data_IF_202981144178
#
_entry.id   IF_202981144178
#
_cell.length_a   1.000
_cell.length_b   1.000
_cell.length_c   1.000
_cell.angle_alpha   90.00
_cell.angle_beta   90.00
_cell.angle_gamma   90.00
#
_symmetry.space_group_name_H-M   'P 1'
#
loop_
_entity.id
_entity.type
_entity.pdbx_description
1 polymer ?
#
# COMPACT_ATOMS: atom_id res chain seq x y z
N UNK A 1 -63.43 -6.81 -43.17
CA UNK A 1 -65.08 -6.97 -43.50
C UNK A 1 -65.57 -6.29 -44.23
N UNK A 2 -66.82 -6.77 -45.11
CA UNK A 2 -67.63 -6.45 -46.30
C UNK A 2 -68.72 -5.98 -46.05
N UNK A 3 -69.20 -5.71 -44.78
CA UNK A 3 -70.15 -4.59 -44.70
C UNK A 3 -69.92 -4.00 -43.33
N UNK A 4 -70.09 -2.72 -43.44
CA UNK A 4 -70.32 -1.54 -42.21
C UNK A 4 -71.72 -1.69 -42.33
N UNK A 5 -72.12 -1.38 -40.46
CA UNK A 5 -73.04 -1.07 -39.67
C UNK A 5 -74.02 -0.08 -40.29
N UNK A 6 -73.58 0.96 -41.43
CA UNK A 6 -74.09 2.15 -41.57
C UNK A 6 -74.53 1.62 -43.38
N UNK A 7 -73.80 -0.11 -44.18
CA UNK A 7 -74.33 -0.49 -45.07
C UNK A 7 -75.47 -0.88 -44.54
N UNK A 8 -76.01 -2.14 -43.62
CA UNK A 8 -76.88 -2.32 -42.96
C UNK A 8 -78.17 -1.75 -42.87
N UNK A 9 -77.96 -0.49 -42.61
CA UNK A 9 -78.81 0.38 -42.14
C UNK A 9 -79.28 1.31 -43.92
N UNK A 10 -78.50 0.94 -44.61
CA UNK A 10 -79.41 1.21 -46.19
C UNK A 10 -79.47 0.49 -47.24
N UNK A 11 -79.78 -1.14 -46.52
CA UNK A 11 -79.88 -2.05 -47.66
C UNK A 11 -81.35 -2.27 -48.03
N UNK A 12 -81.48 -1.49 -48.76
CA UNK A 12 -82.75 -1.69 -49.43
C UNK A 12 -83.11 -3.57 -49.90
N UNK A 13 -84.50 -4.06 -50.27
CA UNK A 13 -84.50 -5.35 -50.34
C UNK A 13 -85.68 -5.42 -51.52
N UNK A 14 -85.27 -5.94 -52.51
CA UNK A 14 -86.39 -6.17 -53.42
C UNK A 14 -87.59 -6.83 -53.24
N UNK A 15 -89.10 -6.41 -53.76
CA UNK A 15 -90.48 -6.86 -53.45
C UNK A 15 -90.62 -8.22 -54.12
N UNK A 16 -91.39 -9.36 -53.55
CA UNK A 16 -91.28 -10.84 -54.19
C UNK A 16 -92.92 -10.52 -53.54
N UNK A 17 -93.88 -11.37 -54.64
CA UNK A 17 -94.87 -12.00 -53.97
C UNK A 17 -95.60 -12.62 -52.77
N UNK A 18 -94.87 -13.44 -52.51
CA UNK A 18 -94.51 -14.01 -51.11
C UNK A 18 -93.28 -13.63 -50.31
N UNK A 19 -92.70 -12.23 -49.77
CA UNK A 19 -92.10 -12.23 -49.27
C UNK A 19 -92.13 -11.87 -47.69
N UNK A 20 -91.09 -11.54 -46.75
CA UNK A 20 -91.45 -11.51 -45.59
C UNK A 20 -91.83 -9.86 -44.70
N UNK A 21 -92.40 -9.91 -43.91
CA UNK A 21 -93.06 -8.76 -43.29
C UNK A 21 -92.21 -7.22 -43.11
N UNK A 22 -92.19 -6.43 -43.85
CA UNK A 22 -91.05 -5.21 -44.02
C UNK A 22 -91.29 -4.93 -42.59
N UNK A 23 -91.90 -4.78 -41.74
CA UNK A 23 -92.33 -3.95 -40.46
C UNK A 23 -91.33 -5.17 -39.72
N UNK A 24 -91.12 -6.45 -39.51
CA UNK A 24 -90.64 -7.36 -38.54
C UNK A 24 -89.19 -7.19 -39.31
N UNK A 25 -88.92 -6.90 -40.70
CA UNK A 25 -87.48 -7.07 -40.98
C UNK A 25 -86.62 -5.70 -40.92
N UNK A 26 -87.61 -4.74 -40.72
CA UNK A 26 -86.69 -3.32 -40.25
C UNK A 26 -86.48 -3.75 -38.44
N UNK A 27 -87.32 -3.62 -38.04
CA UNK A 27 -87.64 -3.76 -36.42
C UNK A 27 -86.20 -4.93 -36.18
N UNK A 28 -86.01 -5.78 -36.86
CA UNK A 28 -85.03 -6.89 -36.59
C UNK A 28 -83.67 -6.13 -37.41
N UNK A 29 -83.85 -5.42 -38.20
CA UNK A 29 -82.53 -5.06 -38.73
C UNK A 29 -81.55 -3.88 -38.06
N UNK A 30 -82.85 -3.09 -37.61
CA UNK A 30 -82.30 -1.61 -36.63
C UNK A 30 -81.26 -2.62 -35.00
N UNK A 31 -82.16 -3.49 -34.80
CA UNK A 31 -81.53 -4.10 -33.58
C UNK A 31 -80.00 -5.08 -34.03
N UNK A 32 -80.35 -5.53 -34.90
CA UNK A 32 -79.11 -5.71 -35.54
C UNK A 32 -77.81 -4.52 -35.78
N UNK A 33 -78.52 -3.78 -36.32
CA UNK A 33 -77.50 -2.58 -36.24
C UNK A 33 -76.77 -1.86 -35.64
N UNK A 34 -77.41 -1.53 -34.22
CA UNK A 34 -77.33 -1.29 -32.87
C UNK A 34 -76.02 -2.75 -32.55
N UNK A 35 -76.32 -3.71 -32.43
CA UNK A 35 -75.46 -5.18 -31.60
C UNK A 35 -74.33 -4.62 -32.58
N UNK A 36 -74.26 -4.64 -34.07
CA UNK A 36 -73.17 -4.88 -35.16
C UNK A 36 -72.19 -3.20 -34.68
N UNK A 37 -72.91 -2.34 -34.67
CA UNK A 37 -72.07 -1.18 -34.35
C UNK A 37 -71.56 -1.29 -32.74
N UNK A 38 -72.62 -1.96 -32.22
CA UNK A 38 -71.26 -2.24 -30.53
C UNK A 38 -70.21 -2.93 -30.86
N UNK A 39 -70.71 -4.00 -31.58
CA UNK A 39 -69.39 -5.13 -32.00
C UNK A 39 -68.08 -4.52 -32.63
N UNK A 40 -68.42 -3.81 -33.75
CA UNK A 40 -67.55 -2.57 -34.36
C UNK A 40 -66.52 -1.93 -33.25
N UNK A 41 -67.13 -1.16 -32.89
CA UNK A 41 -66.71 -0.06 -32.06
C UNK A 41 -65.88 -0.92 -30.64
N UNK A 42 -66.63 -2.09 -30.13
CA UNK A 42 -65.70 -2.59 -29.14
C UNK A 42 -64.29 -3.04 -29.78
N UNK A 43 -64.38 -3.88 -31.09
CA UNK A 43 -63.22 -4.73 -32.14
C UNK A 43 -62.45 -3.42 -32.31
N UNK A 44 -63.00 -2.46 -32.55
CA UNK A 44 -61.80 -1.37 -32.64
C UNK A 44 -61.25 -1.22 -31.70
N UNK A 45 -61.88 -0.66 -30.59
CA UNK A 45 -60.92 -0.34 -29.35
C UNK A 45 -60.38 -1.58 -28.54
N UNK A 46 -60.35 -2.48 -28.91
CA UNK A 46 -59.74 -3.86 -28.32
C UNK A 46 -58.33 -3.85 -29.66
N UNK A 47 -58.78 -4.00 -31.01
CA UNK A 47 -57.19 -3.56 -32.22
C UNK A 47 -56.45 -2.49 -31.43
N UNK A 48 -56.87 -1.18 -31.15
CA UNK A 48 -56.10 -0.24 -30.52
C UNK A 48 -55.47 -0.22 -29.28
N UNK A 49 -56.60 -1.64 -28.74
CA UNK A 49 -55.48 -1.47 -27.28
C UNK A 49 -54.29 -2.21 -27.65
N UNK A 50 -54.68 -3.72 -28.29
CA UNK A 50 -53.81 -4.71 -28.50
C UNK A 50 -51.91 -4.07 -29.14
N UNK A 51 -52.63 -2.98 -30.49
CA UNK A 51 -50.97 -1.80 -30.97
C UNK A 51 -50.56 -1.50 -29.73
N UNK A 52 -50.94 -0.84 -28.71
CA UNK A 52 -50.28 0.02 -27.96
C UNK A 52 -49.75 -0.75 -26.81
N UNK A 53 -50.30 -2.28 -26.69
CA UNK A 53 -49.76 -3.01 -25.53
C UNK A 53 -48.24 -3.60 -26.12
N UNK A 54 -48.82 -3.40 -27.68
CA UNK A 54 -47.90 -4.84 -28.25
C UNK A 54 -46.30 -3.83 -28.24
N UNK A 55 -46.41 -2.59 -28.76
CA UNK A 55 -45.53 -1.47 -28.63
C UNK A 55 -44.78 -1.04 -27.69
N UNK A 56 -45.81 -1.48 -26.08
CA UNK A 56 -45.46 -1.17 -24.82
C UNK A 56 -44.29 -2.76 -24.14
N UNK A 57 -44.74 -3.85 -24.81
CA UNK A 57 -43.53 -4.86 -24.74
C UNK A 57 -42.19 -4.76 -25.67
N UNK A 58 -42.50 -4.32 -26.89
CA UNK A 58 -41.55 -3.91 -27.75
C UNK A 58 -40.37 -2.99 -26.96
N UNK A 59 -40.70 -1.95 -26.25
CA UNK A 59 -40.11 -0.94 -25.22
C UNK A 59 -39.67 -1.89 -24.46
N UNK A 60 -40.24 -2.57 -23.81
CA UNK A 60 -39.49 -3.43 -22.66
C UNK A 60 -38.38 -4.48 -23.09
N UNK A 61 -38.75 -5.24 -23.73
CA UNK A 61 -37.87 -6.00 -24.39
C UNK A 61 -36.25 -5.18 -25.04
N UNK A 62 -36.16 -3.51 -25.19
CA UNK A 62 -35.44 -3.31 -26.21
C UNK A 62 -34.61 -2.47 -24.58
N UNK A 63 -35.42 -2.26 -23.41
CA UNK A 63 -34.94 -1.91 -22.18
C UNK A 63 -33.98 -3.51 -22.09
N UNK A 64 -34.83 -4.11 -21.51
CA UNK A 64 -34.44 -5.20 -21.29
C UNK A 64 -32.92 -6.08 -21.96
N UNK A 65 -32.78 -6.17 -23.07
CA UNK A 65 -31.62 -6.22 -24.03
C UNK A 65 -30.34 -4.97 -22.97
N UNK A 66 -31.34 -4.26 -23.41
CA UNK A 66 -30.12 -2.84 -22.99
C UNK A 66 -29.25 -3.19 -21.37
N UNK A 67 -30.08 -3.36 -20.65
CA UNK A 67 -29.79 -3.83 -19.40
C UNK A 67 -28.83 -5.24 -19.24
N UNK A 68 -29.70 -6.30 -19.68
CA UNK A 68 -28.60 -7.19 -20.06
C UNK A 68 -27.14 -7.18 -20.43
N UNK A 69 -26.96 -6.31 -21.25
CA UNK A 69 -25.89 -6.11 -22.15
C UNK A 69 -25.28 -4.97 -21.40
N UNK A 70 -25.69 -4.02 -20.11
CA UNK A 70 -24.97 -3.16 -19.62
C UNK A 70 -24.16 -4.08 -18.30
N UNK A 71 -25.52 -5.08 -17.73
CA UNK A 71 -25.17 -6.28 -17.05
C UNK A 71 -23.57 -6.75 -17.11
N UNK A 72 -23.21 -7.28 -18.29
CA UNK A 72 -22.69 -8.27 -18.43
C UNK A 72 -21.41 -7.50 -19.28
N UNK A 73 -21.12 -6.17 -19.38
CA UNK A 73 -20.62 -4.69 -19.75
C UNK A 73 -19.82 -4.93 -18.30
N UNK A 74 -20.38 -4.70 -17.52
CA UNK A 74 -20.37 -3.89 -15.75
C UNK A 74 -19.26 -5.26 -15.07
N UNK A 75 -20.01 -6.99 -15.33
CA UNK A 75 -19.50 -7.68 -14.89
C UNK A 75 -17.76 -8.02 -15.61
N UNK A 76 -17.40 -7.97 -16.68
CA UNK A 76 -16.72 -8.02 -17.61
C UNK A 76 -15.50 -6.92 -17.13
N UNK A 77 -15.94 -5.74 -17.08
CA UNK A 77 -15.49 -4.64 -16.37
C UNK A 77 -14.73 -4.53 -14.84
N UNK A 78 -15.69 -5.39 -14.06
CA UNK A 78 -15.25 -5.70 -12.56
C UNK A 78 -14.04 -7.28 -12.70
N UNK A 79 -14.30 -7.79 -14.03
CA UNK A 79 -12.98 -8.61 -13.33
C UNK A 79 -12.17 -8.03 -14.33
N UNK A 80 -11.89 -7.31 -15.35
CA UNK A 80 -11.11 -6.95 -15.63
C UNK A 80 -9.59 -5.32 -14.68
N UNK A 81 -10.88 -4.98 -13.99
CA UNK A 81 -9.92 -4.20 -12.74
C UNK A 81 -9.17 -5.36 -11.84
N UNK A 82 -10.32 -6.59 -11.70
CA UNK A 82 -10.08 -7.15 -10.07
C UNK A 82 -8.43 -7.95 -10.96
N UNK A 83 -8.23 -8.50 -12.46
CA UNK A 83 -7.23 -9.01 -12.69
C UNK A 83 -5.89 -7.65 -12.77
N UNK A 84 -6.34 -6.70 -13.74
CA UNK A 84 -5.61 -5.41 -13.40
C UNK A 84 -4.55 -5.34 -12.06
N UNK A 85 -5.62 -4.97 -11.37
CA UNK A 85 -4.97 -5.04 -9.58
C UNK A 85 -4.76 -5.97 -8.86
N UNK A 86 -4.39 -7.75 -9.01
CA UNK A 86 -3.75 -8.47 -9.26
C UNK A 86 -2.74 -8.38 -9.75
N UNK A 87 -2.26 -8.11 -11.25
CA UNK A 87 -0.74 -7.76 -11.37
C UNK A 87 -0.40 -7.08 -11.12
N UNK A 88 -1.16 -6.04 -10.51
CA UNK A 88 0.04 -4.28 -10.11
C UNK A 88 0.20 -5.04 -9.02
N UNK A 89 -0.29 -5.75 -7.73
CA UNK A 89 -0.18 -6.24 -6.71
C UNK A 89 1.38 -7.26 -6.85
N UNK A 90 1.29 -8.39 -7.57
CA UNK A 90 2.44 -8.70 -8.05
C UNK A 90 3.74 -8.11 -7.84
N UNK A 91 3.66 -7.04 -9.46
CA UNK A 91 5.12 -6.23 -9.38
C UNK A 91 4.96 -5.29 -8.38
N UNK A 92 4.16 -5.10 -7.61
CA UNK A 92 4.86 -4.15 -6.02
C UNK A 92 5.54 -5.10 -5.38
N UNK A 93 4.60 -6.46 -4.70
CA UNK A 93 5.39 -7.33 -3.81
C UNK A 93 6.57 -7.82 -4.43
N UNK A 94 6.94 -7.75 -5.71
CA UNK A 94 8.29 -8.12 -6.41
C UNK A 94 8.86 -7.35 -6.35
N UNK A 95 8.85 -5.81 -6.38
CA UNK A 95 9.85 -5.04 -6.31
C UNK A 95 10.14 -4.52 -5.45
N UNK A 96 9.19 -4.91 -4.09
CA UNK A 96 9.55 -4.64 -2.76
C UNK A 96 10.47 -5.47 -2.37
N UNK A 97 10.55 -6.84 -2.98
CA UNK A 97 11.32 -7.67 -2.50
C UNK A 97 12.57 -7.31 -3.04
N UNK A 98 12.97 -7.16 -4.39
CA UNK A 98 14.02 -6.96 -5.02
C UNK A 98 14.73 -5.27 -4.00
N UNK A 99 14.11 -4.47 -3.47
CA UNK A 99 14.49 -3.56 -2.97
C UNK A 99 15.08 -3.84 -1.67
N UNK A 100 14.12 -4.49 -1.14
CA UNK A 100 14.33 -5.40 0.45
C UNK A 100 15.61 -6.00 0.05
N UNK A 101 16.05 -7.30 -0.52
CA UNK A 101 17.56 -7.82 -0.97
C UNK A 101 18.30 -6.76 -0.90
N UNK A 102 17.92 -5.63 -2.01
CA UNK A 102 19.08 -4.78 -2.31
C UNK A 102 19.65 -3.87 -1.31
N UNK A 103 18.91 -3.59 -0.37
CA UNK A 103 19.12 -2.98 1.12
C UNK A 103 19.74 -3.96 1.73
N UNK A 104 19.34 -5.23 2.27
CA UNK A 104 19.73 -6.22 2.89
C UNK A 104 21.57 -6.30 1.61
N UNK A 105 21.99 -6.81 0.52
CA UNK A 105 23.12 -6.94 0.48
C UNK A 105 23.80 -5.61 0.62
N UNK A 106 23.45 -4.66 0.59
CA UNK A 106 24.24 -3.12 0.87
C UNK A 106 24.47 -3.61 2.34
N UNK A 107 24.05 -3.38 3.38
CA UNK A 107 24.24 -3.54 4.36
C UNK A 107 24.99 -4.55 5.33
N UNK A 108 25.27 -5.91 4.40
CA UNK A 108 26.40 -7.04 4.44
C UNK A 108 27.67 -6.50 4.03
N UNK A 109 27.81 -6.08 3.02
CA UNK A 109 28.58 -5.37 2.49
C UNK A 109 29.18 -4.26 3.31
N UNK A 110 28.41 -3.43 3.39
CA UNK A 110 29.06 -2.35 4.73
C UNK A 110 29.46 -3.19 5.80
N UNK A 111 28.42 -3.65 6.18
CA UNK A 111 29.22 -4.72 7.79
C UNK A 111 30.17 -5.41 7.33
N UNK A 112 30.94 -5.96 6.51
CA UNK A 112 31.81 -6.78 6.28
C UNK A 112 33.22 -5.82 5.88
N UNK A 113 32.97 -4.42 5.15
CA UNK A 113 33.85 -3.93 5.28
C UNK A 113 34.52 -3.21 6.27
N UNK A 114 33.31 -2.93 7.12
CA UNK A 114 33.70 -2.21 8.55
C UNK A 114 33.95 -3.59 9.44
N UNK A 115 34.24 -4.54 9.49
CA UNK A 115 34.91 -5.10 9.88
C UNK A 115 36.20 -5.51 10.01
N UNK A 116 36.56 -5.85 8.51
CA UNK A 116 37.44 -5.64 7.77
C UNK A 116 38.76 -4.52 8.04
N UNK A 117 37.80 -3.40 8.15
CA UNK A 117 38.99 -2.31 8.62
C UNK A 117 38.61 -1.90 10.03
N UNK A 118 37.76 -2.65 11.20
CA UNK A 118 38.18 -3.06 12.65
C UNK A 118 39.54 -3.92 12.65
N UNK A 119 39.36 -5.10 11.91
CA UNK A 119 40.84 -5.90 11.72
C UNK A 119 42.09 -5.09 11.53
N UNK A 120 41.74 -4.65 10.29
CA UNK A 120 42.80 -3.72 9.84
C UNK A 120 43.79 -2.71 11.23
N UNK A 121 42.77 -2.12 11.51
CA UNK A 121 42.82 -1.05 12.70
C UNK A 121 43.74 -1.68 13.69
N UNK A 122 43.30 -3.00 14.26
CA UNK A 122 43.88 -3.51 15.29
C UNK A 122 45.14 -4.07 15.40
N UNK A 123 45.02 -4.27 13.85
CA UNK A 123 46.65 -4.91 13.51
C UNK A 123 47.43 -3.74 13.75
N UNK A 124 47.08 -2.81 13.12
CA UNK A 124 48.12 -1.46 13.03
C UNK A 124 47.95 -0.99 13.95
N UNK A 125 47.45 -1.01 15.05
CA UNK A 125 47.28 -0.66 16.56
C UNK A 125 48.47 -1.69 17.08
N UNK A 126 48.41 -3.02 16.99
CA UNK A 126 49.54 -3.65 17.48
C UNK A 126 50.96 -3.43 17.05
N UNK A 127 51.24 -3.79 15.48
CA UNK A 127 52.21 -3.00 14.86
C UNK A 127 52.80 -1.62 15.81
N UNK A 128 52.17 -0.89 15.83
CA UNK A 128 52.44 0.53 16.36
C UNK A 128 53.06 0.57 17.90
N UNK A 129 51.93 -0.13 18.66
CA UNK A 129 52.60 -0.64 19.78
C UNK A 129 53.91 -1.28 20.19
N UNK A 130 54.12 -2.75 19.04
CA UNK A 130 55.31 -3.10 19.07
C UNK A 130 56.60 -1.88 18.56
N UNK A 131 56.44 -1.63 17.70
CA UNK A 131 57.40 -0.46 17.19
C UNK A 131 58.17 0.58 18.33
N UNK A 132 56.65 0.83 19.14
CA UNK A 132 57.34 1.98 20.28
C UNK A 132 57.80 1.30 20.84
N UNK A 133 57.37 0.52 21.51
CA UNK A 133 57.95 -0.80 22.96
C UNK A 133 59.57 -1.18 22.42
N UNK A 134 59.64 -1.43 21.16
CA UNK A 134 60.91 -1.84 20.91
C UNK A 134 62.06 -0.61 20.92
N UNK A 135 61.38 0.50 19.93
CA UNK A 135 62.07 1.82 20.26
C UNK A 135 62.54 2.28 21.90
N UNK A 136 61.63 2.41 22.61
CA UNK A 136 61.40 2.59 24.02
C UNK A 136 62.86 1.80 24.47
N UNK A 137 62.70 0.47 24.78
CA UNK A 137 63.91 -0.82 25.01
C UNK A 137 65.13 -0.15 24.39
N UNK A 138 64.96 0.15 22.96
CA UNK A 138 66.42 0.76 22.30
C UNK A 138 67.38 2.34 23.08
N UNK A 139 65.98 3.03 23.16
CA UNK A 139 66.48 4.20 24.27
C UNK A 139 67.28 4.00 25.65
N UNK A 140 66.58 2.82 26.69
CA UNK A 140 67.19 2.10 27.51
C UNK A 140 68.34 1.86 27.54
N UNK A 141 68.58 0.82 26.12
CA UNK A 141 69.66 0.03 26.10
C UNK A 141 71.34 1.24 26.15
N UNK A 142 70.56 2.13 24.97
CA UNK A 142 71.44 3.31 24.81
C UNK A 142 71.88 4.08 26.17
N UNK A 143 70.84 4.54 27.20
CA UNK A 143 71.45 5.33 28.45
C UNK A 143 71.87 3.75 29.39
N UNK A 144 71.79 2.51 29.27
CA UNK A 144 72.42 2.02 30.22
C UNK A 144 73.57 1.40 29.85
N UNK A 145 73.95 1.53 28.23
CA UNK A 145 75.40 1.86 27.33
C UNK A 145 75.93 2.92 28.19
N UNK A 146 75.26 3.97 27.99
CA UNK A 146 75.83 5.58 28.78
C UNK A 146 76.04 5.48 30.10
N UNK A 147 75.95 4.42 30.93
CA UNK A 147 75.88 4.56 32.17
C UNK A 147 77.47 4.02 33.08
N UNK A 148 78.44 3.50 31.62
CA UNK A 148 79.70 2.39 31.84
C UNK A 148 80.95 3.47 32.09
N UNK A 149 80.61 4.56 31.41
CA UNK A 149 81.78 5.77 31.35
C UNK A 149 82.58 6.65 31.72
N UNK A 150 80.85 7.72 32.06
CA UNK A 150 80.88 8.93 32.65
C UNK A 150 81.53 9.06 34.27
N UNK A 151 81.45 7.99 34.98
CA UNK A 151 81.75 8.36 36.38
C UNK A 151 82.93 7.19 36.69
N UNK A 152 83.26 6.58 35.88
CA UNK A 152 84.42 5.62 35.96
C UNK A 152 86.19 6.13 36.68
N UNK A 153 86.05 7.57 36.13
CA UNK A 153 87.50 7.95 35.96
C UNK A 153 87.45 9.26 37.09
N UNK A 154 86.54 9.78 38.03
CA UNK A 154 86.76 10.37 38.95
C UNK A 154 85.83 10.35 40.18
N UNK A 155 85.62 9.77 40.85
CA UNK A 155 84.33 9.29 42.28
C UNK A 155 85.07 9.12 43.39
N UNK A 156 86.53 9.43 43.57
CA UNK A 156 87.49 9.26 44.19
C UNK A 156 87.53 10.94 45.25
N UNK A 157 86.96 12.39 44.83
CA UNK A 157 87.15 13.95 45.21
C UNK A 157 85.73 14.10 45.93
N UNK A 158 84.77 13.37 45.39
CA UNK A 158 83.12 13.82 45.37
C UNK A 158 82.44 13.55 45.97
N UNK A 159 83.22 11.84 46.91
CA UNK A 159 82.46 10.86 47.93
C UNK A 159 82.45 12.03 49.24
N UNK A 160 83.55 13.29 49.42
CA UNK A 160 82.93 13.33 50.92
C UNK A 160 82.10 14.28 51.07
N UNK A 161 81.50 15.39 50.07
CA UNK A 161 80.74 16.07 50.11
C UNK A 161 78.89 15.93 50.45
N UNK A 162 78.75 14.38 49.28
CA UNK A 162 77.43 14.09 49.53
C UNK A 162 76.45 13.56 51.18
N UNK A 163 77.57 12.70 51.60
CA UNK A 163 77.32 12.65 52.91
C UNK A 163 76.72 13.13 53.73
N UNK A 164 77.16 14.52 53.86
CA UNK A 164 76.81 15.67 54.21
C UNK A 164 75.25 16.68 54.37
N UNK A 165 75.15 16.34 52.69
CA UNK A 165 74.00 17.25 52.49
C UNK A 165 72.83 15.86 52.58
N UNK A 166 72.73 14.40 52.53
CA UNK A 166 72.07 12.91 52.64
C UNK A 166 71.63 13.08 54.44
N UNK A 167 72.27 13.52 54.81
CA UNK A 167 71.82 13.72 56.49
C UNK A 167 70.52 14.70 57.12
N UNK A 168 70.37 15.82 56.20
CA UNK A 168 69.44 16.74 56.28
C UNK A 168 68.01 16.57 55.83
N UNK A 169 67.89 15.12 55.27
CA UNK A 169 66.25 15.79 54.75
C UNK A 169 65.59 14.15 54.97
N UNK A 170 65.97 13.89 55.87
CA UNK A 170 64.54 12.31 56.48
C UNK A 170 63.63 13.24 57.61
N UNK A 171 62.76 13.36 56.83
CA UNK A 171 61.59 14.02 56.65
C UNK A 171 60.18 13.92 55.98
N UNK A 172 59.48 13.14 56.01
CA UNK A 172 58.02 13.38 54.89
C UNK A 172 57.61 12.48 54.26
N UNK A 173 56.83 11.40 54.83
CA UNK A 173 55.77 10.67 54.39
C UNK A 173 55.66 10.13 53.08
N UNK A 174 55.64 8.79 53.38
CA UNK A 174 54.55 8.05 52.63
C UNK A 174 53.33 8.12 52.83
N UNK A 175 52.74 8.30 51.71
CA UNK A 175 51.24 8.22 51.71
C UNK A 175 51.08 7.60 50.10
N UNK A 176 50.65 6.57 50.12
CA UNK A 176 49.97 5.96 49.02
C UNK A 176 48.84 6.79 48.19
N UNK A 177 48.68 6.41 46.85
CA UNK A 177 47.24 6.73 45.96
C UNK A 177 46.87 5.78 45.05
N UNK A 178 46.92 4.63 45.64
CA UNK A 178 45.95 3.22 44.61
C UNK A 178 44.93 4.00 44.32
N UNK A 179 44.27 4.73 42.92
CA UNK A 179 42.97 4.87 42.74
C UNK A 179 42.54 3.15 41.98
N UNK A 180 42.06 2.59 42.23
CA UNK A 180 41.49 1.49 41.44
C UNK A 180 39.89 1.84 41.86
N UNK A 181 39.13 1.94 40.80
CA UNK A 181 37.83 2.48 40.71
C UNK A 181 37.28 1.78 39.75
N UNK A 182 37.04 0.14 39.39
CA UNK A 182 35.86 -0.79 38.67
C UNK A 182 34.66 -0.81 39.40
N UNK A 183 33.47 -0.75 39.00
CA UNK A 183 32.19 -0.74 39.31
C UNK A 183 31.20 -0.27 40.27
N UNK A 184 30.33 -0.04 40.36
CA UNK A 184 28.80 -0.40 39.67
C UNK A 184 28.00 0.76 40.44
N UNK A 185 26.92 1.16 39.28
CA UNK A 185 25.47 1.39 39.73
C UNK A 185 24.85 1.29 38.51
N UNK A 186 23.43 0.50 38.37
CA UNK A 186 22.47 0.28 37.21
C UNK A 186 21.64 1.03 37.61
N UNK A 187 20.41 1.60 36.08
CA UNK A 187 19.24 1.48 36.62
C UNK A 187 18.67 2.96 35.94
N UNK A 188 17.84 2.92 34.62
CA UNK A 188 17.18 2.99 34.32
C UNK A 188 16.42 2.53 32.85
N UNK A 189 15.78 1.68 32.41
CA UNK A 189 14.94 1.73 31.47
C UNK A 189 13.79 2.99 31.04
N UNK A 190 13.53 3.71 29.92
CA UNK A 190 12.66 4.08 29.96
C UNK A 190 12.72 4.12 28.05
N UNK A 191 11.55 3.17 27.42
CA UNK A 191 10.87 3.64 26.16
C UNK A 191 10.15 4.73 26.21
N UNK A 192 9.58 5.17 25.36
CA UNK A 192 8.18 5.77 25.21
C UNK A 192 7.94 5.08 23.79
N UNK A 193 7.26 3.87 23.77
CA UNK A 193 5.92 3.51 23.12
C UNK A 193 4.69 4.21 22.89
N UNK A 194 4.59 5.39 21.99
CA UNK A 194 3.06 5.55 21.86
C UNK A 194 2.44 5.78 20.67
N UNK A 195 1.77 4.70 20.35
CA UNK A 195 0.77 4.41 19.41
C UNK A 195 -0.67 5.43 19.56
N UNK A 196 -0.77 5.74 18.45
CA UNK A 196 -2.84 6.09 18.28
C UNK A 196 -2.43 7.73 18.43
N UNK A 197 -2.73 8.87 17.26
CA UNK A 197 -3.41 9.34 17.49
C UNK A 197 -4.53 9.18 15.50
N UNK A 198 -5.35 8.60 15.31
CA UNK A 198 -6.34 8.39 14.18
C UNK A 198 -7.02 9.93 14.29
N UNK A 199 -6.90 10.75 13.20
CA UNK A 199 -7.98 11.73 12.70
C UNK A 199 -7.56 12.47 11.94
N UNK A 200 -8.32 12.55 10.68
CA UNK A 200 -8.91 13.37 9.79
C UNK A 200 -7.74 14.81 9.09
N UNK A 201 -7.79 14.78 8.31
CA UNK A 201 -7.89 16.08 7.08
C UNK A 201 -8.09 15.82 6.02
N UNK A 202 -8.75 15.75 4.95
CA UNK A 202 -9.60 16.76 4.32
C UNK A 202 -9.00 16.80 2.86
N UNK A 203 -9.40 16.11 1.94
CA UNK A 203 -10.04 16.81 0.47
C UNK A 203 -9.35 18.21 0.37
N UNK A 204 -8.50 17.77 -0.86
CA UNK A 204 -8.07 19.28 -1.66
C UNK A 204 -8.71 18.52 -3.22
N UNK A 205 -9.67 18.65 -3.49
CA UNK A 205 -9.67 19.43 -5.14
C UNK A 205 -9.62 20.12 -5.83
N UNK A 206 -7.81 20.12 -6.50
CA UNK A 206 -8.18 21.24 -7.39
C UNK A 206 -7.84 20.35 -8.98
N UNK A 207 -9.01 20.92 -9.56
CA UNK A 207 -9.06 21.88 -10.84
C UNK A 207 -8.14 21.17 -11.72
#
# INVERSE_FOLDING_TARGET
>A
MDISPLEIQKKEFSKSMRGYNKEEVDEFLERLTENYEKIYKENKDLKEQIEFLEGKIQSYKEIEATLKNTLVLAEKTAEEVKINAQKEREIILKQASMQADKILRRAEEKTNQINNQNEELIRQFYLYKTRFKNFLQSQLDYLDCLKLDIFSNNVSDLRVSISDAAAADDKGDEQAFTAEVSAEETLSEETPDERSNIGEISLLKEE
#
